data_IF_197309790139
#
_entry.id   IF_197309790139
#
_cell.length_a   1.000
_cell.length_b   1.000
_cell.length_c   1.000
_cell.angle_alpha   90.00
_cell.angle_beta   90.00
_cell.angle_gamma   90.00
#
_symmetry.space_group_name_H-M   'P 1'
#
loop_
_entity.id
_entity.type
_entity.pdbx_description
1 polymer ?
#
# COMPACT_ATOMS: atom_id res chain seq x y z
N UNK A 1 23.27 -49.07 -36.66
CA UNK A 1 21.88 -49.43 -35.55
C UNK A 1 20.88 -48.55 -36.04
N UNK A 2 20.13 -48.84 -36.53
CA UNK A 2 18.95 -49.54 -36.06
C UNK A 2 18.30 -50.42 -34.92
N UNK A 3 17.05 -50.46 -34.23
CA UNK A 3 15.69 -50.08 -34.57
C UNK A 3 15.08 -50.20 -33.16
N UNK A 4 13.69 -49.74 -32.67
CA UNK A 4 12.62 -48.82 -33.27
C UNK A 4 12.02 -48.15 -32.05
N UNK A 5 10.96 -46.86 -32.33
CA UNK A 5 10.08 -46.71 -33.58
C UNK A 5 8.58 -47.27 -33.13
N UNK A 6 7.52 -46.28 -32.60
CA UNK A 6 5.98 -46.96 -32.82
C UNK A 6 5.62 -45.59 -33.27
N UNK A 7 4.51 -45.87 -33.96
CA UNK A 7 3.56 -44.94 -34.40
C UNK A 7 2.40 -45.20 -35.23
N UNK A 8 1.11 -45.71 -34.94
CA UNK A 8 -0.06 -45.63 -35.52
C UNK A 8 -1.22 -45.34 -34.73
N UNK A 9 -2.35 -44.01 -34.78
CA UNK A 9 -3.08 -44.54 -36.01
C UNK A 9 -4.41 -45.16 -36.12
N UNK A 10 -5.52 -45.42 -35.58
CA UNK A 10 -6.44 -44.99 -36.61
C UNK A 10 -7.88 -44.38 -36.35
N UNK A 11 -8.64 -44.22 -37.50
CA UNK A 11 -9.79 -43.60 -37.56
C UNK A 11 -10.86 -44.98 -38.11
N UNK A 12 -12.20 -44.72 -37.35
CA UNK A 12 -12.95 -45.51 -38.06
C UNK A 12 -14.61 -44.98 -38.18
N UNK A 13 -15.03 -44.83 -39.48
CA UNK A 13 -16.55 -43.63 -39.34
C UNK A 13 -16.98 -44.74 -39.83
N UNK A 14 -18.19 -45.34 -39.66
CA UNK A 14 -19.66 -45.48 -40.57
C UNK A 14 -20.74 -45.04 -40.21
N UNK A 15 -21.51 -43.95 -41.39
CA UNK A 15 -21.97 -44.20 -42.40
C UNK A 15 -23.38 -44.44 -42.43
N UNK A 16 -24.17 -43.59 -43.40
CA UNK A 16 -25.51 -43.87 -43.33
C UNK A 16 -26.52 -45.07 -43.53
N UNK A 17 -27.42 -45.26 -43.22
CA UNK A 17 -28.69 -45.41 -43.72
C UNK A 17 -30.16 -44.45 -44.40
N UNK A 18 -30.96 -45.23 -44.84
CA UNK A 18 -31.93 -44.04 -45.67
C UNK A 18 -33.75 -44.54 -45.18
N UNK A 19 -34.31 -43.65 -44.63
CA UNK A 19 -35.88 -43.37 -44.99
C UNK A 19 -36.78 -44.81 -44.82
N UNK A 20 -37.92 -44.52 -45.30
CA UNK A 20 -38.87 -43.49 -45.48
C UNK A 20 -40.19 -43.19 -44.33
N UNK A 21 -40.84 -42.44 -44.45
CA UNK A 21 -42.67 -42.13 -43.93
C UNK A 21 -42.46 -41.62 -42.45
N UNK A 22 -43.70 -41.40 -41.87
CA UNK A 22 -44.81 -40.77 -43.36
C UNK A 22 -46.17 -39.55 -41.95
N UNK A 23 -46.95 -38.67 -42.15
CA UNK A 23 -47.79 -37.75 -41.72
C UNK A 23 -48.85 -38.58 -40.28
N UNK A 24 -48.97 -37.65 -39.70
CA UNK A 24 -49.99 -38.58 -38.74
C UNK A 24 -50.25 -37.10 -37.75
N UNK A 25 -51.60 -36.74 -37.54
CA UNK A 25 -51.60 -35.79 -36.29
C UNK A 25 -52.50 -36.25 -35.50
N UNK A 26 -53.10 -35.43 -34.46
CA UNK A 26 -54.41 -35.64 -33.87
C UNK A 26 -53.95 -37.07 -32.77
N UNK A 27 -54.80 -37.06 -30.90
CA UNK A 27 -55.25 -36.17 -30.31
C UNK A 27 -55.86 -36.67 -29.11
N UNK A 28 -55.02 -36.02 -27.97
CA UNK A 28 -56.62 -36.48 -26.74
C UNK A 28 -56.25 -37.86 -25.63
N UNK A 29 -55.96 -37.88 -24.48
CA UNK A 29 -56.16 -38.03 -23.32
C UNK A 29 -56.51 -40.01 -23.28
N UNK A 30 -56.04 -40.52 -22.22
CA UNK A 30 -57.21 -41.05 -21.35
C UNK A 30 -56.06 -41.64 -20.53
N UNK A 31 -56.27 -41.54 -19.10
CA UNK A 31 -56.29 -42.32 -18.16
C UNK A 31 -56.38 -43.77 -17.81
N UNK A 32 -55.79 -44.59 -16.58
CA UNK A 32 -54.60 -45.06 -15.44
C UNK A 32 -54.49 -46.39 -15.90
N UNK A 33 -53.25 -46.51 -14.97
CA UNK A 33 -52.94 -48.05 -14.24
C UNK A 33 -51.73 -47.31 -13.20
N UNK A 34 -51.57 -48.42 -11.82
CA UNK A 34 -50.80 -48.45 -10.93
C UNK A 34 -50.12 -49.75 -11.43
N UNK A 35 -48.38 -50.02 -11.46
CA UNK A 35 -48.06 -51.36 -10.77
C UNK A 35 -46.13 -50.50 -9.71
N UNK A 36 -46.27 -51.17 -9.00
CA UNK A 36 -45.11 -50.51 -8.04
C UNK A 36 -43.81 -51.19 -7.75
N UNK A 37 -42.54 -50.68 -7.87
CA UNK A 37 -41.31 -51.06 -7.26
C UNK A 37 -41.20 -50.17 -6.67
N UNK A 38 -40.33 -50.38 -5.26
CA UNK A 38 -39.27 -49.49 -4.30
C UNK A 38 -38.06 -49.99 -5.22
N UNK A 39 -37.04 -48.85 -4.18
CA UNK A 39 -36.05 -48.90 -3.80
C UNK A 39 -34.82 -47.26 -3.82
N UNK A 40 -34.29 -47.43 -3.45
CA UNK A 40 -33.35 -46.48 -3.19
C UNK A 40 -33.63 -44.56 -2.71
N UNK A 41 -33.26 -44.33 -1.65
CA UNK A 41 -32.90 -42.85 -1.20
C UNK A 41 -31.60 -42.31 -1.21
N UNK A 42 -31.88 -41.44 -1.58
CA UNK A 42 -30.70 -39.99 -1.08
C UNK A 42 -31.27 -38.76 -0.16
N UNK A 43 -31.02 -38.62 1.05
CA UNK A 43 -31.33 -37.22 1.19
C UNK A 43 -29.96 -36.60 0.82
N UNK A 44 -30.18 -35.41 0.52
CA UNK A 44 -28.85 -34.17 0.67
C UNK A 44 -28.31 -34.31 -0.98
N UNK A 45 -27.86 -33.57 -1.59
CA UNK A 45 -26.66 -32.44 -1.09
C UNK A 45 -27.45 -31.00 -1.76
N UNK A 46 -27.93 -30.06 -1.23
CA UNK A 46 -27.88 -28.74 -2.11
C UNK A 46 -26.02 -28.32 -2.27
N UNK A 47 -25.48 -28.23 -3.00
CA UNK A 47 -24.23 -27.82 -3.16
C UNK A 47 -23.99 -26.16 -2.66
N UNK A 48 -23.59 -26.28 -1.58
CA UNK A 48 -23.33 -25.02 -0.78
C UNK A 48 -21.68 -24.63 -1.19
N UNK A 49 -21.59 -23.78 -2.32
CA UNK A 49 -20.21 -23.78 -2.74
C UNK A 49 -19.53 -22.92 -1.90
N UNK A 50 -19.36 -23.60 -0.49
CA UNK A 50 -18.16 -22.33 0.33
C UNK A 50 -17.86 -21.23 0.41
N UNK A 51 -19.37 -20.40 1.05
CA UNK A 51 -18.91 -19.59 1.77
C UNK A 51 -18.52 -19.70 3.03
N UNK A 52 -16.81 -19.96 2.98
CA UNK A 52 -15.89 -19.53 3.72
C UNK A 52 -15.87 -17.86 4.06
N UNK A 53 -16.22 -17.61 5.24
CA UNK A 53 -16.21 -16.21 5.26
C UNK A 53 -13.99 -15.98 5.31
N UNK A 54 -13.57 -15.93 4.42
CA UNK A 54 -12.28 -16.06 4.30
C UNK A 54 -11.75 -14.68 5.21
N UNK A 55 -11.13 -15.76 6.35
CA UNK A 55 -10.30 -14.43 7.40
C UNK A 55 -9.30 -13.94 6.84
N UNK A 56 -9.32 -12.69 6.54
CA UNK A 56 -8.78 -11.58 5.77
C UNK A 56 -7.70 -11.52 6.11
N UNK A 57 -6.46 -11.96 5.32
CA UNK A 57 -5.43 -11.97 5.60
C UNK A 57 -4.48 -10.17 5.86
N UNK A 58 -3.76 -10.61 7.24
CA UNK A 58 -3.74 -8.97 7.70
C UNK A 58 -2.47 -8.55 5.88
N UNK A 59 -2.65 -7.52 5.91
CA UNK A 59 -1.62 -6.40 4.66
C UNK A 59 -0.07 -7.09 5.14
N UNK A 60 0.43 -7.00 4.09
CA UNK A 60 1.68 -7.55 3.84
C UNK A 60 2.33 -5.87 4.26
N UNK A 61 3.61 -5.57 5.00
CA UNK A 61 3.82 -4.18 5.13
C UNK A 61 5.33 -3.79 4.54
N UNK A 62 5.00 -2.53 4.07
CA UNK A 62 5.83 -1.86 3.36
C UNK A 62 6.71 -0.48 3.91
N UNK A 63 7.49 0.17 3.72
CA UNK A 63 7.87 1.49 4.54
C UNK A 63 8.43 2.18 3.48
N UNK A 64 8.02 3.92 3.76
CA UNK A 64 9.28 4.98 3.39
C UNK A 64 9.45 5.57 4.10
N UNK A 65 10.70 6.89 3.61
CA UNK A 65 10.65 7.81 4.70
C UNK A 65 11.60 8.64 3.72
N UNK A 66 10.50 9.45 2.61
CA UNK A 66 11.17 10.69 2.02
C UNK A 66 11.55 11.69 2.07
N UNK A 67 11.71 12.17 3.84
CA UNK A 67 12.60 12.96 4.36
C UNK A 67 13.48 12.84 5.41
N UNK A 68 13.91 11.52 5.30
CA UNK A 68 14.99 11.11 6.64
C UNK A 68 16.28 11.29 6.34
N UNK A 69 16.67 12.90 5.79
CA UNK A 69 17.50 13.48 5.93
C UNK A 69 17.76 15.05 5.26
N UNK A 70 18.74 15.56 5.97
CA UNK A 70 18.98 16.71 4.94
C UNK A 70 20.14 17.39 4.58
N UNK A 71 21.09 16.18 4.39
CA UNK A 71 21.79 16.08 2.77
C UNK A 71 22.27 16.98 2.26
N UNK A 72 22.73 17.88 1.45
CA UNK A 72 23.15 18.64 0.00
C UNK A 72 24.22 17.84 -0.21
N UNK A 73 23.81 17.31 -1.53
CA UNK A 73 24.79 16.53 -2.71
C UNK A 73 26.53 17.78 -2.72
N UNK A 74 27.51 17.68 -2.59
CA UNK A 74 28.65 18.59 -2.70
C UNK A 74 28.40 19.63 -3.91
N UNK A 75 28.01 19.05 -5.19
CA UNK A 75 28.15 20.13 -6.11
C UNK A 75 26.83 21.11 -5.87
N UNK A 76 25.80 20.89 -5.39
CA UNK A 76 24.65 21.66 -4.90
C UNK A 76 25.46 22.82 -4.07
N UNK A 77 26.06 22.34 -2.85
CA UNK A 77 26.33 22.67 -1.59
C UNK A 77 26.59 24.93 -1.91
N UNK A 78 26.98 25.35 -2.80
CA UNK A 78 26.85 26.69 -2.94
C UNK A 78 25.80 27.13 -2.84
N UNK A 79 24.53 26.79 -3.83
CA UNK A 79 23.57 27.13 -3.64
C UNK A 79 22.72 27.53 -1.97
N UNK A 80 23.03 26.65 -0.87
CA UNK A 80 22.75 25.97 0.35
C UNK A 80 24.13 26.85 1.30
N UNK A 81 24.53 27.77 0.73
CA UNK A 81 25.32 28.34 1.53
C UNK A 81 25.18 29.30 2.60
N UNK A 82 23.97 29.74 2.59
CA UNK A 82 23.16 30.77 3.80
C UNK A 82 21.75 30.47 4.29
N UNK A 83 21.62 28.76 3.65
CA UNK A 83 20.88 28.24 3.90
C UNK A 83 20.67 26.79 5.15
N UNK A 84 21.82 26.75 6.03
CA UNK A 84 22.41 25.65 7.42
C UNK A 84 21.28 25.42 8.56
N UNK A 85 20.46 26.80 8.49
CA UNK A 85 19.63 26.54 10.05
C UNK A 85 18.24 26.44 9.17
N UNK A 86 18.20 26.40 8.01
CA UNK A 86 16.70 26.16 7.50
C UNK A 86 16.91 24.30 7.06
N UNK A 87 18.32 24.24 6.51
CA UNK A 87 18.65 22.72 6.38
C UNK A 87 18.78 21.88 7.53
N UNK A 88 19.01 22.53 8.96
CA UNK A 88 18.45 21.87 10.53
C UNK A 88 17.28 21.93 10.77
N UNK A 89 16.18 22.91 9.96
CA UNK A 89 14.35 22.69 10.48
C UNK A 89 13.81 21.51 10.05
N UNK A 90 12.81 21.86 10.16
CA UNK A 90 11.40 21.21 9.49
C UNK A 90 11.48 21.21 8.36
N UNK A 91 12.16 22.81 7.36
CA UNK A 91 11.94 22.61 5.93
C UNK A 91 12.79 22.17 5.03
N UNK A 92 14.24 21.17 5.70
CA UNK A 92 14.84 20.87 5.49
C UNK A 92 14.94 19.09 5.39
N UNK A 93 14.24 18.54 6.31
CA UNK A 93 14.10 17.07 6.79
C UNK A 93 13.26 17.39 7.90
N UNK A 94 12.87 15.59 7.75
CA UNK A 94 11.52 15.31 8.89
C UNK A 94 12.83 14.95 10.07
N UNK A 95 12.73 15.26 10.92
CA UNK A 95 13.95 14.96 12.57
C UNK A 95 13.02 13.68 13.16
N UNK A 96 13.52 12.48 12.97
CA UNK A 96 13.48 11.51 13.82
C UNK A 96 12.63 10.28 13.05
N UNK A 97 12.06 11.00 11.75
CA UNK A 97 11.65 10.14 11.16
C UNK A 97 11.98 9.00 10.91
N UNK A 98 13.60 8.85 10.37
CA UNK A 98 14.37 7.86 9.18
C UNK A 98 14.74 6.97 10.75
N UNK A 99 15.36 7.14 11.93
CA UNK A 99 15.06 6.72 12.76
C UNK A 99 14.18 5.54 13.61
N UNK A 100 12.55 6.30 13.28
CA UNK A 100 11.60 5.33 13.36
C UNK A 100 11.39 4.37 12.39
N UNK A 101 11.58 4.50 11.21
CA UNK A 101 11.18 4.16 9.87
C UNK A 101 12.49 2.73 9.82
N UNK A 102 13.56 3.42 10.46
CA UNK A 102 14.52 2.09 10.46
C UNK A 102 14.57 0.96 11.51
N UNK A 103 13.71 1.54 12.71
CA UNK A 103 13.34 0.46 13.97
C UNK A 103 12.12 -0.88 13.08
N UNK A 104 11.15 -0.13 12.46
CA UNK A 104 9.97 -0.36 11.71
C UNK A 104 10.08 -1.48 11.32
N UNK A 105 10.64 -1.06 10.25
CA UNK A 105 11.67 -1.62 9.06
C UNK A 105 12.14 -3.39 9.88
N UNK A 106 13.59 -3.10 10.76
CA UNK A 106 14.10 -4.37 11.21
C UNK A 106 12.73 -5.05 11.75
N UNK A 107 11.97 -4.40 12.29
CA UNK A 107 11.21 -4.96 14.20
C UNK A 107 9.96 -5.96 13.13
N UNK A 108 10.18 -5.50 11.98
CA UNK A 108 8.92 -6.50 10.96
C UNK A 108 9.43 -6.73 9.46
N UNK A 109 11.06 -7.21 9.41
CA UNK A 109 11.90 -7.44 8.29
C UNK A 109 10.94 -7.17 6.94
N UNK A 110 10.26 -5.56 7.41
CA UNK A 110 9.45 -4.84 6.13
C UNK A 110 10.50 -4.32 5.29
N UNK A 111 10.37 -4.34 3.55
CA UNK A 111 11.04 -3.66 3.08
C UNK A 111 11.06 -1.93 3.38
N UNK A 112 12.41 -1.22 3.02
CA UNK A 112 12.50 0.32 4.07
C UNK A 112 12.99 1.00 2.67
N UNK A 113 12.09 2.18 2.00
CA UNK A 113 12.47 3.15 0.83
C UNK A 113 12.89 4.33 1.73
N UNK A 114 14.07 4.52 1.79
CA UNK A 114 14.11 6.01 2.85
C UNK A 114 15.03 6.98 1.59
N UNK A 115 15.16 7.93 2.12
CA UNK A 115 16.07 8.94 1.55
C UNK A 115 17.23 9.63 2.46
N UNK A 116 17.98 10.61 2.13
CA UNK A 116 18.80 10.93 3.00
C UNK A 116 19.20 12.55 2.33
N UNK A 117 18.61 12.72 1.22
CA UNK A 117 18.97 13.91 0.75
C UNK A 117 17.72 14.76 1.42
N UNK A 118 18.28 15.92 1.04
CA UNK A 118 17.04 17.18 1.80
C UNK A 118 16.01 17.28 0.87
N UNK A 119 15.17 17.39 1.21
CA UNK A 119 13.42 17.94 0.45
C UNK A 119 13.86 19.24 -0.05
N UNK A 120 14.41 20.19 0.01
CA UNK A 120 15.02 21.10 0.10
C UNK A 120 15.47 21.36 -1.79
N UNK A 121 16.26 20.10 -1.62
CA UNK A 121 17.24 19.63 -3.07
C UNK A 121 16.10 19.00 -3.74
N UNK A 122 15.19 18.37 -3.65
CA UNK A 122 13.81 17.35 -3.80
C UNK A 122 13.32 16.90 -3.30
N UNK A 123 12.30 17.34 -3.12
CA UNK A 123 10.98 16.53 -2.27
C UNK A 123 10.31 15.58 -3.06
N UNK A 124 10.80 14.54 -2.47
CA UNK A 124 10.01 12.65 -3.23
C UNK A 124 8.96 12.54 -2.42
N UNK A 125 7.82 13.33 -1.84
CA UNK A 125 6.66 13.34 -1.50
C UNK A 125 5.95 14.62 -1.96
N UNK A 126 6.41 14.94 -3.23
CA UNK A 126 5.37 15.51 -4.12
C UNK A 126 5.41 15.19 -5.62
N UNK A 127 4.53 15.44 -6.34
CA UNK A 127 4.46 15.08 -7.74
C UNK A 127 5.59 15.91 -8.49
N UNK A 128 5.93 15.35 -9.49
CA UNK A 128 7.34 15.63 -10.23
C UNK A 128 7.04 16.85 -11.19
N UNK A 129 5.55 17.34 -11.15
CA UNK A 129 5.01 18.57 -12.19
C UNK A 129 4.78 19.60 -10.91
N UNK A 130 5.08 19.46 -9.77
CA UNK A 130 4.46 20.24 -8.59
C UNK A 130 5.93 21.34 -8.41
N UNK A 131 5.67 23.01 -8.46
CA UNK A 131 6.23 23.90 -8.65
C UNK A 131 7.27 23.41 -7.55
N UNK A 132 6.85 23.55 -6.48
CA UNK A 132 8.31 23.29 -5.17
C UNK A 132 8.35 21.56 -5.11
N UNK A 133 8.84 21.03 -6.38
CA UNK A 133 9.30 19.59 -5.93
C UNK A 133 10.84 19.62 -5.96
N UNK A 134 11.37 20.81 -6.86
CA UNK A 134 12.23 21.26 -6.23
C UNK A 134 12.51 22.69 -5.59
N UNK A 135 12.96 22.89 -4.49
CA UNK A 135 12.66 24.60 -4.07
C UNK A 135 14.05 25.15 -4.76
N UNK A 136 12.96 26.55 -4.27
CA UNK A 136 14.00 27.94 -4.23
C UNK A 136 15.11 28.22 -4.19
N UNK A 137 15.29 27.68 -3.69
CA UNK A 137 16.88 27.68 -3.31
C UNK A 137 17.67 27.43 -4.48
N UNK A 138 17.14 26.75 -5.43
CA UNK A 138 17.97 26.25 -6.63
C UNK A 138 17.18 26.78 -8.18
N UNK A 139 16.47 28.04 -8.08
CA UNK A 139 16.16 28.70 -8.78
C UNK A 139 16.81 29.23 -9.62
N UNK A 140 18.15 29.80 -9.66
CA UNK A 140 19.33 29.46 -9.87
C UNK A 140 20.03 28.13 -11.21
N UNK A 141 18.98 26.86 -11.10
CA UNK A 141 19.34 25.95 -12.27
C UNK A 141 18.26 26.01 -13.26
N UNK A 142 18.64 25.71 -14.53
CA UNK A 142 18.25 25.44 -15.24
C UNK A 142 16.98 24.33 -15.84
N UNK A 143 16.24 24.11 -16.78
CA UNK A 143 15.63 23.21 -17.08
C UNK A 143 16.18 21.84 -17.21
N UNK A 144 17.44 21.86 -17.82
CA UNK A 144 18.13 20.56 -17.58
C UNK A 144 18.92 20.06 -16.41
N UNK A 145 19.28 20.58 -15.47
CA UNK A 145 19.63 20.65 -14.39
C UNK A 145 18.73 20.32 -13.75
N UNK A 146 17.71 20.65 -13.20
CA UNK A 146 16.07 20.65 -12.69
C UNK A 146 15.89 18.92 -13.16
N UNK A 147 15.79 18.95 -14.62
CA UNK A 147 15.41 17.55 -15.24
C UNK A 147 16.58 16.04 -14.69
N UNK A 148 17.72 17.03 -14.84
CA UNK A 148 18.77 15.53 -13.70
C UNK A 148 18.98 15.26 -12.26
N UNK A 149 18.20 16.31 -11.54
CA UNK A 149 17.94 16.13 -10.01
C UNK A 149 16.40 15.45 -9.87
N UNK A 150 15.61 15.65 -11.14
CA UNK A 150 14.49 14.61 -10.83
C UNK A 150 14.91 12.81 -11.23
N UNK A 151 15.59 13.23 -12.46
CA UNK A 151 15.90 11.72 -12.90
C UNK A 151 16.77 10.81 -11.79
N UNK A 152 17.79 11.50 -10.85
CA UNK A 152 18.53 11.03 -10.05
C UNK A 152 18.01 10.52 -8.71
N UNK A 153 17.29 11.04 -8.15
CA UNK A 153 16.57 10.81 -6.91
C UNK A 153 14.62 10.68 -6.92
N UNK A 154 14.03 11.40 -7.86
CA UNK A 154 12.62 11.06 -7.79
C UNK A 154 12.25 10.34 -8.77
N UNK A 155 12.28 9.77 -10.04
CA UNK A 155 11.68 8.84 -10.39
C UNK A 155 12.35 7.72 -10.07
N UNK A 156 13.98 7.77 -9.94
CA UNK A 156 14.46 6.02 -9.05
C UNK A 156 13.82 5.62 -7.80
N UNK A 157 13.35 7.23 -6.82
CA UNK A 157 12.68 6.46 -5.88
C UNK A 157 11.15 5.93 -5.66
N UNK A 158 10.26 6.87 -6.26
CA UNK A 158 9.34 6.56 -6.79
C UNK A 158 8.88 5.41 -7.51
N UNK A 159 9.51 4.58 -8.76
CA UNK A 159 10.20 3.44 -9.07
C UNK A 159 10.03 2.69 -8.24
N UNK A 160 11.03 2.52 -7.50
CA UNK A 160 11.57 1.75 -6.50
C UNK A 160 10.33 1.07 -5.56
N UNK A 161 9.73 2.06 -4.85
CA UNK A 161 8.47 1.95 -4.05
C UNK A 161 6.81 0.84 -4.61
N UNK A 162 6.48 1.42 -6.01
CA UNK A 162 5.68 1.34 -6.86
C UNK A 162 6.10 -0.19 -7.31
N UNK A 163 7.38 -0.44 -7.50
CA UNK A 163 7.87 -1.89 -7.98
C UNK A 163 7.78 -3.19 -6.93
N UNK A 164 8.10 -2.37 -5.61
CA UNK A 164 8.02 -3.29 -4.66
C UNK A 164 6.39 -3.57 -3.69
N UNK A 165 5.41 -2.49 -4.01
CA UNK A 165 4.30 -3.05 -3.81
C UNK A 165 3.83 -3.52 -4.93
N UNK A 166 4.22 -3.77 -5.82
CA UNK A 166 3.49 -4.33 -7.30
C UNK A 166 4.33 -5.99 -6.46
N UNK A 167 5.66 -6.35 -6.64
CA UNK A 167 6.03 -7.36 -6.35
C UNK A 167 5.46 -8.11 -4.93
N UNK A 168 4.93 -7.37 -4.05
CA UNK A 168 4.18 -7.68 -2.63
C UNK A 168 2.81 -7.82 -2.57
N UNK A 169 2.02 -7.47 -4.13
CA UNK A 169 0.65 -8.36 -4.20
C UNK A 169 0.53 -9.02 -5.95
N UNK A 170 1.90 -9.60 -5.92
CA UNK A 170 1.68 -11.08 -6.75
C UNK A 170 1.73 -12.10 -5.81
N UNK A 171 2.45 -11.66 -4.49
CA UNK A 171 2.27 -13.07 -3.54
C UNK A 171 1.33 -12.88 -2.23
N UNK A 172 0.89 -11.46 -1.78
CA UNK A 172 -0.12 -11.46 -1.14
C UNK A 172 -1.61 -10.47 -1.17
N UNK A 173 -2.83 -10.74 -0.99
CA UNK A 173 -3.99 -9.91 -1.01
C UNK A 173 -3.77 -8.67 -1.26
N UNK A 174 -3.12 -7.59 0.25
CA UNK A 174 -3.01 -6.46 -0.09
C UNK A 174 -1.43 -6.07 1.04
N UNK A 175 -1.21 -4.84 0.30
CA UNK A 175 -0.20 -4.16 0.96
C UNK A 175 -0.43 -2.96 1.99
N UNK A 176 -0.06 -2.96 2.49
CA UNK A 176 0.16 -1.60 3.30
C UNK A 176 1.12 -1.25 3.70
N UNK A 177 1.06 0.33 2.80
CA UNK A 177 2.31 1.25 2.85
C UNK A 177 2.00 2.25 3.82
N UNK A 178 3.27 2.09 4.41
CA UNK A 178 3.06 3.30 5.49
C UNK A 178 4.44 4.03 5.56
N UNK A 179 4.10 5.79 4.93
CA UNK A 179 5.27 6.56 4.54
C UNK A 179 5.08 7.32 6.24
N UNK A 180 6.72 6.62 6.62
CA UNK A 180 7.15 7.91 7.93
C UNK A 180 7.70 9.00 8.03
N UNK A 181 6.72 10.01 8.32
CA UNK A 181 6.73 11.07 8.48
C UNK A 181 6.93 11.93 9.72
N UNK A 182 7.65 13.51 10.14
CA UNK A 182 7.67 14.05 11.31
C UNK A 182 7.06 15.86 10.80
N UNK A 183 6.60 16.22 12.10
CA UNK A 183 5.73 17.62 12.04
C UNK A 183 6.32 18.60 13.06
N UNK A 184 7.13 19.27 12.60
CA UNK A 184 7.42 20.52 14.08
C UNK A 184 5.70 20.48 14.78
N UNK A 185 6.49 20.66 16.00
CA UNK A 185 5.24 21.39 17.08
C UNK A 185 4.44 22.30 16.86
N UNK A 186 4.75 23.70 16.36
CA UNK A 186 4.53 24.60 16.19
C UNK A 186 5.04 25.10 14.30
N UNK A 187 4.02 25.56 13.72
CA UNK A 187 3.82 25.94 12.53
C UNK A 187 3.39 27.43 12.74
N UNK A 188 3.64 28.59 12.07
CA UNK A 188 3.31 30.08 11.49
C UNK A 188 2.75 30.51 12.82
N UNK A 189 3.36 30.12 14.27
CA UNK A 189 2.67 30.31 15.46
C UNK A 189 1.48 29.79 16.47
N UNK A 190 0.86 28.67 15.17
CA UNK A 190 0.20 27.64 15.62
C UNK A 190 0.49 26.57 16.36
N UNK A 191 0.29 26.40 17.46
CA UNK A 191 0.40 24.80 18.03
C UNK A 191 -0.05 23.94 17.83
N UNK A 192 0.67 22.31 17.65
CA UNK A 192 -0.12 21.52 16.77
C UNK A 192 -1.02 20.27 17.92
N UNK A 193 -1.70 20.09 18.18
CA UNK A 193 -2.09 19.64 19.05
C UNK A 193 -2.75 17.85 18.52
N UNK A 194 -1.44 17.41 18.49
CA UNK A 194 -1.62 15.87 18.47
C UNK A 194 -0.59 15.51 18.70
N UNK A 195 0.09 13.92 19.33
CA UNK A 195 1.46 13.47 19.07
C UNK A 195 1.65 12.49 17.85
N UNK A 196 0.84 12.01 17.42
CA UNK A 196 0.53 11.31 16.14
C UNK A 196 -0.35 11.66 15.04
N UNK A 197 -0.18 11.97 13.94
CA UNK A 197 -1.26 11.64 12.71
C UNK A 197 -1.32 10.16 12.39
N UNK A 198 -2.56 9.67 11.56
CA UNK A 198 -2.90 9.09 11.14
C UNK A 198 -3.15 9.48 9.58
N UNK A 199 -2.37 9.95 8.49
CA UNK A 199 -2.99 11.06 7.15
C UNK A 199 -3.17 9.43 6.00
N UNK A 200 -4.93 9.40 5.59
CA UNK A 200 -5.26 8.82 4.36
C UNK A 200 -6.45 9.08 3.73
N UNK A 201 -6.84 8.54 1.98
CA UNK A 201 -7.86 9.26 1.79
C UNK A 201 -9.20 8.31 2.42
N UNK A 202 -10.22 9.21 2.55
CA UNK A 202 -11.22 9.08 3.80
C UNK A 202 -12.02 7.88 2.72
N UNK A 203 -11.97 8.53 1.23
CA UNK A 203 -12.66 7.78 0.07
C UNK A 203 -12.22 6.40 0.19
N UNK A 204 -11.67 5.75 0.72
CA UNK A 204 -10.32 4.52 0.34
C UNK A 204 -11.04 3.56 1.67
N UNK A 205 -12.07 2.44 1.82
CA UNK A 205 -12.35 1.99 2.74
C UNK A 205 -11.28 0.99 3.15
N UNK A 206 -10.64 0.56 2.63
CA UNK A 206 -9.56 0.14 3.18
C UNK A 206 -8.43 0.67 4.08
N UNK A 207 -8.27 2.17 3.46
CA UNK A 207 -7.52 2.98 4.43
C UNK A 207 -8.45 3.21 5.51
N UNK A 208 -9.42 3.72 5.24
CA UNK A 208 -10.39 3.87 6.46
C UNK A 208 -10.63 3.25 7.63
N UNK A 209 -10.55 1.52 6.97
CA UNK A 209 -10.82 0.58 8.32
C UNK A 209 -9.33 0.19 8.89
N UNK A 210 -7.91 0.29 8.29
CA UNK A 210 -6.78 0.21 8.75
C UNK A 210 -6.41 1.70 9.37
N UNK A 211 -6.82 2.43 8.83
CA UNK A 211 -6.27 3.18 9.92
C UNK A 211 -7.22 3.98 11.39
N UNK A 212 -8.46 3.18 11.38
CA UNK A 212 -9.46 3.15 12.26
C UNK A 212 -9.08 2.01 13.37
N UNK A 213 -8.71 0.93 13.17
CA UNK A 213 -8.29 -0.02 13.72
C UNK A 213 -6.80 0.10 14.32
N UNK A 214 -5.64 0.68 13.60
CA UNK A 214 -4.18 1.44 14.34
C UNK A 214 -4.35 2.26 15.04
N UNK A 215 -5.21 3.36 14.92
CA UNK A 215 -5.67 4.54 16.32
C UNK A 215 -6.58 3.73 17.28
N UNK A 216 -6.94 2.55 17.33
CA UNK A 216 -8.05 1.92 18.19
C UNK A 216 -6.42 1.31 19.34
N UNK A 217 -5.62 0.97 18.83
CA UNK A 217 -4.51 0.27 19.20
C UNK A 217 -3.57 1.36 19.67
N UNK A 218 -2.90 2.41 19.04
CA UNK A 218 -2.33 3.35 19.25
C UNK A 218 -2.95 4.20 21.27
N UNK A 219 -2.17 3.76 21.86
CA UNK A 219 -2.71 3.99 23.50
C UNK A 219 -1.22 4.30 24.25
N UNK A 220 -1.22 5.13 25.34
CA UNK A 220 -0.31 5.06 26.03
C UNK A 220 -0.68 6.76 26.65
N UNK A 221 0.38 6.71 28.04
CA UNK A 221 -0.28 7.68 28.78
C UNK A 221 0.04 9.29 27.68
N UNK A 222 -0.79 10.39 27.79
CA UNK A 222 -0.78 11.79 27.24
C UNK A 222 -0.40 11.72 25.98
N UNK A 223 -1.02 10.32 24.86
CA UNK A 223 -0.72 10.35 23.15
C UNK A 223 -2.16 10.68 22.70
N UNK A 224 -1.84 11.47 22.06
CA UNK A 224 -3.45 11.76 21.48
C UNK A 224 -3.12 11.94 19.77
N UNK A 225 -3.66 10.96 19.39
CA UNK A 225 -3.83 10.37 18.72
C UNK A 225 -4.79 10.49 17.16
N UNK A 226 -4.60 11.56 15.95
CA UNK A 226 -5.53 12.16 15.16
C UNK A 226 -5.23 11.74 13.80
N UNK A 227 -6.69 11.21 13.08
CA UNK A 227 -6.54 10.92 11.99
C UNK A 227 -6.74 12.58 11.13
N UNK A 228 -6.51 12.42 9.82
CA UNK A 228 -5.88 13.60 8.89
C UNK A 228 -5.51 14.43 9.60
N UNK A 229 -4.04 14.92 10.39
CA UNK A 229 -4.03 15.83 11.28
C UNK A 229 -2.39 15.76 11.26
N UNK A 230 -1.43 16.92 11.12
CA UNK A 230 -1.73 18.07 11.11
C UNK A 230 -2.07 18.01 9.16
N UNK A 231 -2.21 17.36 8.44
CA UNK A 231 -2.79 17.55 6.95
C UNK A 231 -4.01 16.40 6.67
N UNK A 232 -4.16 16.72 5.24
CA UNK A 232 -5.62 15.86 5.08
C UNK A 232 -5.18 14.21 4.29
N UNK A 233 -3.82 14.40 4.16
CA UNK A 233 -3.65 12.63 3.71
C UNK A 233 -4.16 12.73 2.40
N UNK A 234 -4.67 13.88 1.87
CA UNK A 234 -4.51 13.39 0.03
C UNK A 234 -4.15 14.58 -0.70
N UNK A 235 -2.76 15.09 -0.02
CA UNK A 235 -1.96 16.17 -0.95
C UNK A 235 -1.14 15.06 -2.40
N UNK A 236 -0.74 16.16 -3.21
CA UNK A 236 -0.31 15.05 -4.09
C UNK A 236 1.50 14.75 -3.60
N UNK A 237 1.14 13.58 -2.59
CA UNK A 237 2.12 12.72 -2.48
C UNK A 237 2.90 11.56 -2.84
N UNK A 238 3.39 10.92 -2.35
CA UNK A 238 3.61 9.68 -2.90
C UNK A 238 2.53 8.38 -2.65
N UNK A 239 1.96 8.24 -1.61
CA UNK A 239 0.80 7.52 -1.22
C UNK A 239 -0.22 7.82 -2.30
N UNK A 240 -1.07 9.30 -2.74
CA UNK A 240 -1.81 9.76 -3.55
C UNK A 240 -1.44 9.02 -4.69
N UNK A 241 -0.08 9.43 -4.96
CA UNK A 241 0.44 8.72 -6.53
C UNK A 241 -0.03 7.22 -6.64
N UNK A 242 0.49 6.38 -5.95
CA UNK A 242 0.35 4.77 -5.61
C UNK A 242 -1.08 4.75 -5.69
N UNK A 243 -1.58 5.58 -5.04
CA UNK A 243 -3.52 5.24 -5.08
C UNK A 243 -3.96 4.98 -7.00
N UNK A 244 -3.43 5.86 -7.16
CA UNK A 244 -3.45 5.91 -8.52
C UNK A 244 -2.91 4.73 -9.50
N UNK A 245 -2.02 3.81 -8.77
CA UNK A 245 -1.57 2.77 -9.62
C UNK A 245 -2.04 1.45 -9.19
N UNK A 246 -2.50 1.18 -8.05
CA UNK A 246 -2.85 -0.05 -7.20
C UNK A 246 -4.26 -0.13 -6.74
N UNK A 247 -5.12 -1.44 -7.00
CA UNK A 247 -6.60 -0.88 -6.95
C UNK A 247 -7.01 -0.95 -5.25
N UNK A 248 -7.86 0.40 -4.97
CA UNK A 248 -8.31 0.73 -3.26
C UNK A 248 -8.44 -0.71 -2.24
N UNK A 249 -9.14 -1.75 -2.77
CA UNK A 249 -9.11 -3.20 -2.12
C UNK A 249 -8.18 -3.68 -1.93
N UNK A 250 -6.70 -3.28 -2.42
CA UNK A 250 -5.49 -4.10 -2.21
C UNK A 250 -4.79 -3.32 -2.22
N UNK A 251 -3.94 -1.76 -2.25
CA UNK A 251 -3.39 -1.40 -1.84
C UNK A 251 -3.88 -0.20 -0.78
N UNK A 252 -3.13 0.25 0.11
CA UNK A 252 -3.53 0.98 1.35
C UNK A 252 -1.99 1.59 1.12
N UNK A 253 -1.95 3.58 1.45
CA UNK A 253 -1.05 4.20 1.95
C UNK A 253 -1.51 5.15 2.72
N UNK A 254 -0.64 4.96 3.90
CA UNK A 254 -1.40 5.40 5.61
C UNK A 254 0.54 6.53 5.69
N UNK A 255 0.17 7.88 5.28
CA UNK A 255 0.93 8.38 5.92
C UNK A 255 1.02 8.74 7.86
N UNK A 256 2.16 8.25 8.06
CA UNK A 256 2.53 8.52 9.95
C UNK A 256 3.26 9.27 10.14
N UNK A 257 2.85 10.11 10.81
CA UNK A 257 2.65 11.74 10.97
C UNK A 257 3.46 11.84 12.88
N UNK A 258 4.34 11.69 13.18
CA UNK A 258 4.93 11.99 14.30
C UNK A 258 5.38 13.66 14.72
N UNK A 259 5.44 13.89 15.91
CA UNK A 259 5.40 15.41 16.53
C UNK A 259 6.81 15.13 17.12
N UNK A 260 7.74 15.70 15.90
CA UNK A 260 8.85 16.12 16.43
C UNK A 260 10.22 17.03 17.84
N UNK A 261 8.76 17.28 17.87
CA UNK A 261 8.87 18.24 19.30
C UNK A 261 8.92 17.38 20.46
N UNK A 262 9.05 16.13 20.51
CA UNK A 262 9.03 14.96 21.61
C UNK A 262 10.74 14.22 21.93
N UNK A 263 11.08 14.37 20.69
CA UNK A 263 12.45 14.50 20.60
C UNK A 263 13.61 15.24 21.97
N UNK A 264 13.02 16.14 22.35
CA UNK A 264 13.08 17.14 23.55
C UNK A 264 12.87 16.46 24.80
N UNK A 265 12.02 15.04 24.46
CA UNK A 265 11.38 14.48 25.80
C UNK A 265 11.49 12.92 25.73
N UNK A 266 13.13 12.61 25.88
CA UNK A 266 13.58 11.56 24.79
C UNK A 266 12.55 9.85 25.32
N UNK A 267 11.91 9.97 27.01
CA UNK A 267 11.52 9.18 27.33
C UNK A 267 9.79 8.93 26.93
N UNK A 268 9.22 10.02 26.46
CA UNK A 268 7.97 9.95 25.49
C UNK A 268 8.08 9.83 24.12
N UNK A 269 9.16 10.34 23.80
CA UNK A 269 10.07 9.78 22.31
C UNK A 269 10.06 8.29 22.40
N UNK A 270 10.69 7.67 23.55
CA UNK A 270 10.48 5.91 23.13
C UNK A 270 9.27 5.52 23.51
N UNK A 271 8.20 5.92 24.19
CA UNK A 271 7.23 5.31 24.87
C UNK A 271 6.31 5.87 23.41
N UNK A 272 6.01 6.62 22.56
CA UNK A 272 5.53 6.97 21.54
C UNK A 272 6.08 5.88 20.23
N UNK A 273 7.60 5.89 20.39
CA UNK A 273 7.88 4.64 19.26
C UNK A 273 7.60 3.20 19.69
N UNK A 274 7.58 2.84 20.98
CA UNK A 274 7.11 1.55 21.11
C UNK A 274 5.42 1.46 21.18
N UNK A 275 4.91 2.69 20.97
CA UNK A 275 3.69 2.39 20.62
C UNK A 275 2.90 2.08 19.52
N UNK A 276 3.86 3.32 18.77
CA UNK A 276 3.97 2.66 17.10
C UNK A 276 4.04 1.70 16.94
N UNK A 277 4.89 1.05 17.53
CA UNK A 277 5.66 -0.46 17.12
C UNK A 277 4.97 -1.77 17.67
N UNK A 278 4.03 -1.39 18.90
CA UNK A 278 3.14 -2.66 19.19
C UNK A 278 1.74 -2.58 18.64
N UNK A 279 1.29 -1.29 17.96
CA UNK A 279 0.36 -1.01 17.65
C UNK A 279 0.28 -1.45 15.87
N UNK A 280 1.16 -1.29 15.62
CA UNK A 280 1.70 -1.42 14.22
C UNK A 280 1.74 -3.22 14.39
N UNK A 281 1.98 -3.76 15.05
CA UNK A 281 2.39 -5.06 14.94
C UNK A 281 0.75 -6.11 15.65
N UNK A 282 0.06 -5.13 15.98
CA UNK A 282 -1.29 -5.67 16.57
C UNK A 282 -1.84 -5.90 15.10
N UNK A 283 -2.00 -4.49 14.23
CA UNK A 283 -2.75 -4.61 12.90
C UNK A 283 -2.30 -4.99 11.61
N UNK A 284 -0.88 -5.83 11.51
CA UNK A 284 -0.23 -6.81 10.57
C UNK A 284 -0.26 -8.19 10.95
N UNK A 285 -0.73 -8.37 12.51
CA UNK A 285 -1.00 -9.91 12.69
C UNK A 285 -1.79 -10.57 12.13
N UNK A 286 -1.77 -11.89 11.84
CA UNK A 286 -2.81 -12.60 11.91
C UNK A 286 -3.63 -12.84 13.61
N UNK A 287 -4.94 -12.27 13.72
CA UNK A 287 -5.57 -12.82 14.51
C UNK A 287 -6.31 -13.67 14.11
N UNK A 288 -6.36 -14.97 15.23
CA UNK A 288 -7.17 -16.23 14.92
C UNK A 288 -8.46 -16.29 15.52
#
# INVERSE_FOLDING_TARGET
MRIRGCVRRSRRSCSRARWPGGCGVRSATHRPARASTRCGGSWRRACSAWSRSRVREPPVLLLSCEHGGNRVPTALRHHFARASEVLASHRGYDAGALAVARRLARGFGAPLFAATVSRLVVDLNRNARHPAVISSWLDGLDAEARARLLARWHAPHRARVRDSVAALLADHDRVLHVAVHSFTPVLHGQVRNAEVGLLYDPSRDLEVALARRWRAQLRGPALRVRANYPYRGTADGLTTWLRTQFPARRYAGIELELNCGLLAQPQRWRGLVAAVESSLAWLVARHV
#
